data_IF_187486467298
#
_entry.id   IF_187486467298
#
_cell.length_a   1.000
_cell.length_b   1.000
_cell.length_c   1.000
_cell.angle_alpha   90.00
_cell.angle_beta   90.00
_cell.angle_gamma   90.00
#
_symmetry.space_group_name_H-M   'P 1'
#
loop_
_entity.id
_entity.type
_entity.pdbx_description
1 polymer ?
#
# COMPACT_ATOMS: atom_id res chain seq x y z
N UNK A 1 -16.86 -1.53 -1.79
CA UNK A 1 -15.93 -1.40 -1.40
C UNK A 1 -14.30 -1.34 -2.60
N UNK A 2 -13.87 -0.19 -3.17
CA UNK A 2 -12.45 -0.56 -4.26
C UNK A 2 -11.12 -0.23 -3.16
N UNK A 3 -10.18 -1.47 -3.40
CA UNK A 3 -8.68 -0.56 -2.76
C UNK A 3 -7.63 0.12 -3.73
N UNK A 4 -7.15 0.76 -3.28
CA UNK A 4 -6.47 1.43 -3.97
C UNK A 4 -4.76 1.25 -3.52
N UNK A 5 -3.80 1.00 -4.33
CA UNK A 5 -2.60 1.43 -3.75
C UNK A 5 -1.62 2.49 -4.44
N UNK A 6 -1.50 3.28 -3.83
CA UNK A 6 -1.20 4.33 -4.06
C UNK A 6 1.01 3.99 -3.89
N UNK A 7 1.83 4.19 -4.85
CA UNK A 7 3.22 4.28 -4.92
C UNK A 7 3.85 5.23 -5.12
N UNK A 8 5.00 5.69 -4.94
CA UNK A 8 6.17 6.63 -5.79
C UNK A 8 7.00 5.79 -6.28
N UNK A 9 7.00 6.74 -7.67
CA UNK A 9 8.28 5.88 -8.17
C UNK A 9 8.03 4.90 -9.18
N UNK A 10 8.31 5.01 -10.66
CA UNK A 10 8.39 3.29 -11.23
C UNK A 10 9.41 1.99 -10.68
N UNK A 11 8.31 1.08 -11.06
CA UNK A 11 8.86 -0.42 -11.06
C UNK A 11 10.07 -0.65 -12.21
N UNK A 12 11.39 -0.25 -11.94
CA UNK A 12 12.11 -0.81 -13.40
C UNK A 12 12.51 -1.96 -13.38
N UNK A 13 12.14 -2.88 -12.57
CA UNK A 13 12.69 -4.11 -12.47
C UNK A 13 11.57 -4.82 -13.38
N UNK A 14 11.75 -5.89 -14.36
CA UNK A 14 10.27 -6.00 -15.28
C UNK A 14 9.64 -7.42 -14.30
N UNK A 15 11.04 -8.32 -13.71
CA UNK A 15 10.68 -9.21 -12.76
C UNK A 15 9.04 -8.81 -12.06
N UNK A 16 10.07 -7.85 -11.01
CA UNK A 16 9.29 -7.12 -10.04
C UNK A 16 7.64 -6.84 -10.19
N UNK A 17 7.93 -6.29 -11.52
CA UNK A 17 6.43 -5.04 -12.29
C UNK A 17 5.47 -6.76 -12.38
N UNK A 18 5.83 -7.51 -13.06
CA UNK A 18 5.91 -8.71 -13.53
C UNK A 18 4.81 -9.88 -11.95
N UNK A 19 5.71 -9.77 -11.46
CA UNK A 19 5.15 -10.47 -9.95
C UNK A 19 4.42 -9.41 -9.04
N UNK A 20 4.43 -8.02 -9.45
CA UNK A 20 3.00 -7.11 -8.59
C UNK A 20 1.48 -7.56 -9.54
N UNK A 21 1.69 -7.48 -11.36
CA UNK A 21 0.83 -7.38 -11.85
C UNK A 21 0.26 -8.68 -11.42
N UNK A 22 0.85 -9.75 -11.18
CA UNK A 22 0.47 -11.48 -10.56
C UNK A 22 -0.74 -11.69 -9.87
N UNK A 23 -0.01 -10.86 -8.67
CA UNK A 23 -0.54 -11.37 -7.72
C UNK A 23 -2.00 -10.12 -7.51
N UNK A 24 -1.82 -8.20 -8.23
CA UNK A 24 -3.24 -7.69 -8.05
C UNK A 24 -4.36 -8.18 -8.97
N UNK A 25 -3.77 -8.80 -10.32
CA UNK A 25 -4.85 -9.70 -11.24
C UNK A 25 -5.20 -10.69 -11.00
N UNK A 26 -4.65 -11.93 -9.58
CA UNK A 26 -5.36 -12.69 -8.97
C UNK A 26 -6.32 -12.20 -8.10
N UNK A 27 -5.79 -11.51 -7.36
CA UNK A 27 -6.64 -10.27 -6.08
C UNK A 27 -8.16 -9.62 -6.93
N UNK A 28 -8.24 -9.26 -7.94
CA UNK A 28 -9.08 -8.56 -8.47
C UNK A 28 -10.20 -9.74 -9.01
N UNK A 29 -9.95 -10.55 -9.04
CA UNK A 29 -10.99 -11.99 -9.04
C UNK A 29 -11.72 -11.91 -7.65
N UNK A 30 -11.64 -11.30 -6.63
CA UNK A 30 -12.10 -11.31 -5.35
C UNK A 30 -12.39 -10.13 -4.68
N UNK A 31 -11.57 -9.27 -4.77
CA UNK A 31 -11.86 -7.58 -4.41
C UNK A 31 -10.91 -6.93 -5.59
N UNK A 32 -11.92 -5.88 -6.11
CA UNK A 32 -11.73 -4.77 -6.76
C UNK A 32 -10.32 -4.27 -6.11
N UNK A 33 -9.04 -3.72 -6.58
CA UNK A 33 -7.42 -3.47 -6.53
C UNK A 33 -6.99 -3.06 -7.78
N UNK A 34 -6.69 -1.55 -7.66
CA UNK A 34 -5.59 -1.40 -9.01
C UNK A 34 -4.43 -0.37 -7.99
N UNK A 35 -3.37 -0.46 -8.62
CA UNK A 35 -2.58 0.60 -8.29
C UNK A 35 -1.91 1.54 -8.98
N UNK A 36 -2.13 2.65 -7.88
CA UNK A 36 -1.66 4.29 -8.81
C UNK A 36 -0.04 4.43 -8.71
N UNK A 37 0.53 4.54 -9.82
CA UNK A 37 2.19 5.35 -9.42
C UNK A 37 2.55 6.71 -9.76
N UNK A 38 2.86 7.37 -8.83
CA UNK A 38 3.09 8.63 -8.56
C UNK A 38 4.43 8.43 -9.29
N UNK A 39 4.75 9.51 -10.48
CA UNK A 39 5.97 9.81 -10.47
C UNK A 39 7.13 10.48 -9.70
N UNK A 40 8.00 10.12 -9.92
CA UNK A 40 9.35 10.53 -8.90
C UNK A 40 8.95 12.22 -9.39
N UNK A 41 9.64 12.79 -7.94
CA UNK A 41 9.97 13.91 -7.86
C UNK A 41 11.19 14.29 -9.02
N UNK A 42 11.09 15.06 -9.75
CA UNK A 42 12.14 16.05 -10.29
C UNK A 42 12.99 17.09 -9.20
N UNK A 43 14.38 17.01 -9.91
CA UNK A 43 15.25 17.84 -9.22
C UNK A 43 15.76 17.95 -7.92
N UNK A 44 15.50 16.65 -7.50
CA UNK A 44 15.71 16.51 -5.48
C UNK A 44 17.18 16.42 -5.37
N UNK A 45 18.15 16.91 -5.90
CA UNK A 45 19.37 17.20 -5.55
C UNK A 45 19.82 18.38 -4.65
N UNK A 46 18.84 19.65 -4.51
CA UNK A 46 18.50 20.49 -3.93
C UNK A 46 17.43 20.53 -2.67
N UNK A 47 17.11 19.46 -2.80
CA UNK A 47 15.78 19.47 -1.74
C UNK A 47 16.57 18.40 -0.23
N UNK A 48 16.28 19.01 0.68
CA UNK A 48 16.32 18.44 2.07
C UNK A 48 15.29 16.65 1.78
N UNK A 49 15.90 16.24 3.32
CA UNK A 49 15.16 14.53 2.72
C UNK A 49 13.50 15.60 3.87
N UNK A 50 13.27 16.92 4.36
CA UNK A 50 12.66 16.75 4.82
C UNK A 50 11.13 17.58 3.60
N UNK A 51 12.25 18.42 2.86
CA UNK A 51 11.71 19.06 1.85
C UNK A 51 10.82 17.50 0.59
N UNK A 52 11.65 16.72 0.58
CA UNK A 52 11.23 15.85 -0.56
C UNK A 52 10.00 14.64 -0.06
N UNK A 53 9.68 14.86 1.31
CA UNK A 53 8.81 14.13 2.10
C UNK A 53 7.35 15.34 2.06
N UNK A 54 7.72 16.24 2.10
CA UNK A 54 6.61 17.78 1.87
C UNK A 54 5.91 17.47 0.76
N UNK A 55 7.16 17.60 -0.53
CA UNK A 55 6.46 17.41 -1.90
C UNK A 55 6.24 15.94 -2.44
N UNK A 56 6.40 15.30 -1.83
CA UNK A 56 5.78 13.69 -2.13
C UNK A 56 4.78 13.81 -1.04
N UNK A 57 4.44 14.26 -0.54
CA UNK A 57 2.84 14.33 0.46
C UNK A 57 2.05 14.58 0.01
N UNK A 58 2.23 15.86 -0.91
CA UNK A 58 1.47 16.71 -1.36
C UNK A 58 0.85 16.10 -2.62
N UNK A 59 1.73 15.37 -3.39
CA UNK A 59 1.31 14.12 -4.49
C UNK A 59 0.56 13.20 -4.12
N UNK A 60 0.80 12.32 -3.24
CA UNK A 60 -0.17 11.65 -2.23
C UNK A 60 -1.12 11.95 -2.24
N UNK A 61 -1.53 13.84 -1.27
CA UNK A 61 -2.57 13.99 -0.91
C UNK A 61 -3.87 14.43 -1.96
N UNK A 62 -3.54 14.44 -3.01
CA UNK A 62 -3.71 15.02 -4.38
C UNK A 62 -5.10 13.32 -4.83
N UNK A 63 -4.27 12.90 -4.41
CA UNK A 63 -4.64 11.21 -5.26
C UNK A 63 -6.08 10.38 -3.99
N UNK A 64 -6.52 11.34 -2.87
CA UNK A 64 -7.39 11.07 -1.77
C UNK A 64 -8.30 11.83 -2.24
N UNK A 65 -9.63 11.02 -1.68
CA UNK A 65 -10.80 11.54 -2.11
C UNK A 65 -11.62 11.30 -0.93
N UNK A 66 -12.57 12.63 -0.48
CA UNK A 66 -13.64 12.33 0.04
C UNK A 66 -14.28 10.93 1.21
N UNK A 67 -13.64 10.58 2.53
CA UNK A 67 -14.52 8.64 2.87
C UNK A 67 -13.55 7.92 2.32
N UNK A 68 -12.27 8.40 1.97
CA UNK A 68 -11.48 7.62 1.57
C UNK A 68 -10.66 6.89 3.16
N UNK A 69 -10.37 5.57 3.56
CA UNK A 69 -9.86 4.95 4.29
C UNK A 69 -8.33 5.14 4.01
N UNK A 70 -7.29 5.70 4.60
CA UNK A 70 -5.90 5.50 4.28
C UNK A 70 -5.39 4.83 5.65
N UNK A 71 -4.48 4.13 4.46
CA UNK A 71 -3.37 3.14 5.44
C UNK A 71 -2.64 3.11 4.97
N UNK A 72 -1.52 3.59 5.63
CA UNK A 72 0.15 3.78 5.37
C UNK A 72 1.02 2.27 5.94
N UNK A 73 2.08 2.01 4.91
CA UNK A 73 2.60 1.02 5.06
C UNK A 73 3.75 1.61 5.49
N UNK A 74 4.28 1.41 6.90
CA UNK A 74 5.50 2.15 7.37
C UNK A 74 5.23 0.87 8.90
N UNK A 75 7.06 1.11 8.89
CA UNK A 75 7.42 0.33 9.52
C UNK A 75 7.28 0.47 11.05
N UNK A 76 6.59 1.50 11.65
CA UNK A 76 6.27 1.86 12.94
C UNK A 76 5.25 1.76 13.26
N UNK A 77 4.12 0.66 12.21
CA UNK A 77 2.78 0.62 11.95
C UNK A 77 2.67 -0.71 12.97
N UNK A 78 1.23 -0.87 13.06
CA UNK A 78 0.69 -2.55 13.30
C UNK A 78 0.98 -3.44 12.77
N UNK A 79 1.69 -4.57 13.15
CA UNK A 79 2.14 -5.69 12.72
C UNK A 79 0.97 -6.55 12.95
N UNK A 80 0.50 -7.60 11.73
CA UNK A 80 -0.08 -8.30 11.83
C UNK A 80 0.15 -9.71 11.17
N UNK A 81 -0.04 -11.44 11.86
CA UNK A 81 -0.24 -12.09 11.41
C UNK A 81 -1.15 -12.62 10.06
N UNK A 82 -0.95 -13.45 8.79
CA UNK A 82 -1.65 -13.81 8.06
C UNK A 82 -2.82 -13.50 8.11
N UNK A 83 -3.33 -14.37 8.79
CA UNK A 83 -4.80 -14.64 9.31
C UNK A 83 -5.48 -13.42 10.02
N UNK A 84 -4.63 -12.53 10.84
CA UNK A 84 -4.84 -11.78 11.48
C UNK A 84 -5.18 -10.17 10.41
N UNK A 85 -4.59 -10.03 9.40
CA UNK A 85 -4.88 -9.23 8.45
C UNK A 85 -6.17 -9.61 7.46
N UNK A 86 -5.73 -10.59 7.04
CA UNK A 86 -7.73 -11.44 6.62
C UNK A 86 -8.27 -11.14 7.29
N UNK A 87 -8.53 -11.25 8.60
CA UNK A 87 -9.87 -10.30 9.74
C UNK A 87 -9.86 -8.95 9.46
N UNK A 88 -8.69 -8.40 9.72
CA UNK A 88 -8.85 -7.11 9.68
C UNK A 88 -9.49 -6.40 8.44
N UNK A 89 -8.65 -6.82 6.99
CA UNK A 89 -9.27 -6.91 6.06
C UNK A 89 -10.64 -7.04 5.86
N UNK A 90 -11.69 -8.29 6.31
CA UNK A 90 -13.05 -8.64 6.30
C UNK A 90 -13.40 -7.38 6.67
N UNK A 91 -13.59 -6.57 8.04
CA UNK A 91 -13.71 -5.64 8.89
C UNK A 91 -13.88 -4.50 8.17
N UNK A 92 -13.16 -4.04 7.38
CA UNK A 92 -12.57 -3.00 6.80
C UNK A 92 -13.95 -3.05 5.54
N UNK A 93 -13.60 -4.39 4.68
CA UNK A 93 -14.70 -4.15 3.66
C UNK A 93 -16.20 -4.08 3.75
N UNK A 94 -15.98 -4.40 5.72
CA UNK A 94 -18.03 -4.39 5.97
C UNK A 94 -18.08 -2.89 6.32
N UNK A 95 -16.75 -1.86 6.67
CA UNK A 95 -17.23 -1.07 7.00
C UNK A 95 -17.08 0.31 6.06
N UNK A 96 -15.90 0.32 5.47
CA UNK A 96 -15.44 1.33 4.31
C UNK A 96 -16.35 1.57 3.45
N UNK A 97 -17.26 1.98 3.20
CA UNK A 97 -18.43 2.89 1.95
C UNK A 97 -17.77 2.94 0.77
N UNK A 98 -16.75 3.64 0.31
CA UNK A 98 -16.03 3.79 -0.85
C UNK A 98 -14.66 3.03 -1.50
N UNK A 99 -13.29 3.76 -0.59
CA UNK A 99 -11.74 3.24 -1.06
C UNK A 99 -11.68 3.13 0.25
N UNK A 100 -10.35 1.92 0.29
CA UNK A 100 -9.39 1.64 1.32
C UNK A 100 -8.18 1.61 0.56
N UNK A 101 -7.58 2.62 0.73
CA UNK A 101 -6.39 3.58 0.03
C UNK A 101 -4.97 2.82 0.93
N UNK A 102 -4.43 2.30 0.73
CA UNK A 102 -3.04 1.95 0.85
C UNK A 102 -1.80 2.39 -0.02
N UNK A 103 -0.94 3.22 1.02
CA UNK A 103 0.10 4.38 0.98
C UNK A 103 1.47 3.32 1.13
N UNK A 104 2.25 3.34 0.03
CA UNK A 104 3.95 3.33 -0.13
C UNK A 104 4.71 4.19 -0.21
N UNK A 105 4.81 5.05 0.41
CA UNK A 105 6.02 5.99 1.00
C UNK A 105 7.15 5.79 0.24
N UNK A 106 7.83 7.27 -0.19
CA UNK A 106 9.13 7.01 -0.94
C UNK A 106 10.20 6.70 -0.08
N UNK A 107 11.47 7.33 -0.55
CA UNK A 107 12.48 6.70 0.52
C UNK A 107 13.03 7.29 2.01
N UNK A 108 12.49 8.19 2.51
CA UNK A 108 12.25 9.21 3.61
C UNK A 108 11.38 8.93 4.26
N UNK A 109 9.99 8.10 4.28
CA UNK A 109 8.70 8.16 5.00
C UNK A 109 7.74 9.09 4.34
N UNK A 110 7.05 9.43 5.22
CA UNK A 110 5.90 10.02 4.87
C UNK A 110 5.61 11.31 5.76
N UNK A 111 5.15 12.79 5.16
CA UNK A 111 5.44 14.13 5.73
C UNK A 111 4.42 13.66 6.75
N UNK A 112 4.59 14.93 7.66
CA UNK A 112 3.46 15.11 8.98
C UNK A 112 1.56 15.17 8.28
N UNK A 113 2.28 16.00 7.04
CA UNK A 113 0.24 16.23 6.72
C UNK A 113 -0.30 14.70 6.20
N UNK A 114 0.81 14.21 5.27
CA UNK A 114 0.59 12.81 4.98
C UNK A 114 0.10 11.38 6.27
N UNK A 115 0.42 11.74 7.79
CA UNK A 115 0.55 11.19 8.89
C UNK A 115 -1.22 11.78 9.23
N UNK A 116 -1.37 13.35 8.79
CA UNK A 116 -2.20 13.52 10.20
C UNK A 116 -3.84 13.21 9.03
N UNK A 117 -3.58 13.15 7.25
CA UNK A 117 -4.65 12.51 6.85
C UNK A 117 -5.00 11.03 7.17
N UNK A 118 -4.24 10.22 7.75
CA UNK A 118 -4.33 8.68 7.69
C UNK A 118 -5.40 7.98 8.91
N UNK A 119 -5.59 7.04 8.70
CA UNK A 119 -6.50 6.22 9.43
C UNK A 119 -6.08 5.52 10.26
N UNK A 120 -5.01 4.69 9.66
CA UNK A 120 -3.79 3.59 10.90
C UNK A 120 -2.22 3.56 9.94
N UNK A 121 -2.01 2.92 9.95
CA UNK A 121 -0.36 2.44 9.89
C UNK A 121 -0.52 1.06 9.80
N UNK A 122 -0.11 0.30 9.26
CA UNK A 122 0.25 -1.47 9.28
C UNK A 122 2.05 -1.17 8.53
N UNK A 123 2.21 -2.69 9.18
CA UNK A 123 3.95 -2.63 9.55
C UNK A 123 3.90 -3.88 8.77
N UNK A 124 4.47 -4.20 7.47
CA UNK A 124 5.04 -5.73 6.65
C UNK A 124 5.95 -6.49 7.82
N UNK A 125 6.68 -5.18 7.90
CA UNK A 125 7.90 -5.94 8.81
C UNK A 125 8.97 -4.52 9.26
N UNK A 126 9.53 -5.27 10.37
CA UNK A 126 10.55 -3.91 11.24
C UNK A 126 11.84 -4.39 10.03
N UNK A 127 12.13 -5.31 9.18
CA UNK A 127 13.06 -4.54 7.95
C UNK A 127 12.48 -4.48 6.89
N UNK A 128 13.74 -3.40 6.62
CA UNK A 128 13.28 -2.77 5.53
C UNK A 128 13.07 -3.24 4.08
N UNK A 129 12.39 -2.83 3.37
CA UNK A 129 12.32 -3.75 1.57
C UNK A 129 12.48 -2.62 0.51
N UNK A 130 13.43 -2.57 -0.24
CA UNK A 130 13.43 -1.69 -1.27
C UNK A 130 11.72 -1.36 -1.75
N UNK A 131 11.78 -0.09 -2.27
CA UNK A 131 10.58 0.60 -2.44
C UNK A 131 9.79 -0.38 -3.41
N UNK A 132 10.71 -0.97 -4.78
CA UNK A 132 10.50 -2.03 -5.93
C UNK A 132 9.72 -3.38 -5.36
N UNK A 133 10.59 -3.82 -4.27
CA UNK A 133 10.42 -5.26 -3.71
C UNK A 133 8.82 -5.22 -2.82
N UNK A 134 8.67 -4.00 -1.91
CA UNK A 134 7.96 -3.98 -1.13
C UNK A 134 6.28 -3.56 -1.68
N UNK A 135 6.13 -3.44 -3.14
CA UNK A 135 4.99 -3.70 -3.74
C UNK A 135 4.87 -5.32 -3.77
N UNK A 136 5.52 -5.83 -4.30
CA UNK A 136 5.36 -7.38 -4.78
C UNK A 136 4.47 -8.07 -3.37
N UNK A 137 5.10 -7.80 -2.48
CA UNK A 137 4.96 -8.04 -0.66
C UNK A 137 3.78 -7.82 -0.59
N UNK A 138 3.14 -6.65 -0.14
CA UNK A 138 2.17 -6.11 -0.01
C UNK A 138 0.97 -6.90 -1.01
N UNK A 139 1.28 -6.77 -2.67
CA UNK A 139 0.37 -7.16 -3.27
C UNK A 139 0.00 -8.73 -3.35
N UNK A 140 0.91 -9.97 -2.87
CA UNK A 140 1.05 -10.98 -2.18
C UNK A 140 0.41 -11.01 -0.92
N UNK A 141 0.43 -10.34 0.05
CA UNK A 141 -0.35 -10.08 1.31
C UNK A 141 -1.42 -9.94 1.13
N UNK A 142 -1.89 -8.92 0.07
CA UNK A 142 -3.37 -9.02 -0.29
C UNK A 142 -4.34 -9.94 -0.75
N UNK A 143 -3.40 -10.83 -2.07
CA UNK A 143 -3.98 -11.82 -2.36
C UNK A 143 -4.06 -12.78 -1.03
N UNK A 144 -3.61 -12.99 -0.47
CA UNK A 144 -3.47 -13.51 0.80
C UNK A 144 -4.42 -14.06 1.89
N UNK A 145 -4.77 -12.59 1.89
CA UNK A 145 -5.84 -12.17 2.87
C UNK A 145 -7.12 -12.92 2.20
N UNK A 146 -7.16 -12.17 0.42
CA UNK A 146 -8.03 -12.54 0.15
C UNK A 146 -8.58 -14.34 -0.29
N UNK A 147 -7.50 -15.09 -0.31
CA UNK A 147 -7.52 -16.52 -0.32
C UNK A 147 -7.78 -17.24 1.11
N UNK A 148 -7.48 -16.51 2.03
CA UNK A 148 -8.12 -17.03 3.51
C UNK A 148 -9.05 -16.67 3.66
N UNK A 149 -9.94 -15.30 3.16
CA UNK A 149 -11.55 -15.05 3.22
C UNK A 149 -12.28 -15.80 2.49
N UNK A 150 -11.85 -16.74 1.23
CA UNK A 150 -12.40 -17.49 0.47
C UNK A 150 -11.87 -18.95 0.47
N UNK A 151 -11.62 -19.02 1.67
CA UNK A 151 -11.37 -20.41 1.31
C UNK A 151 -10.64 -21.28 0.69
N UNK A 152 -9.86 -20.45 -0.15
CA UNK A 152 -8.42 -20.71 -1.01
C UNK A 152 -7.86 -21.86 -0.09
N UNK A 153 -6.70 -22.78 -1.08
CA UNK A 153 -5.64 -23.71 -0.37
C UNK A 153 -4.69 -22.56 -0.86
N UNK A 154 -4.26 -21.84 -0.58
CA UNK A 154 -2.98 -20.87 -1.22
C UNK A 154 -2.42 -20.66 -0.08
N UNK A 155 -3.23 -20.02 1.35
CA UNK A 155 -2.50 -20.13 2.62
C UNK A 155 -2.76 -21.56 3.11
N UNK A 156 -1.62 -21.95 3.95
CA UNK A 156 -1.59 -23.10 4.82
C UNK A 156 -1.28 -22.86 6.22
N UNK A 157 -2.23 -22.77 6.91
CA UNK A 157 -2.36 -22.36 8.90
C UNK A 157 -1.59 -23.78 9.43
#
# INVERSE_FOLDING_TARGET
MKTLLIAIGKTDNKYLTAATDDYLGRANHYAPIEMKVIPDIRDVKNLSQEQQKVREGELILKQLQPGDHVILLDEGGKEFTSVGFADWLQQRMNTVPRRLVFVIGGPYGFSEAVYTAAHGKISLSRMTFSHQMVRVIFAEQFYRALSILNNLPYHHI
#
